data_IF_439242215195
#
_entry.id   IF_439242215195
#
_cell.length_a   1.000
_cell.length_b   1.000
_cell.length_c   1.000
_cell.angle_alpha   90.00
_cell.angle_beta   90.00
_cell.angle_gamma   90.00
#
_symmetry.space_group_name_H-M   'P 1'
#
loop_
_entity.id
_entity.type
_entity.pdbx_description
1 polymer ?
#
# COMPACT_ATOMS: atom_id res chain seq x y z
N UNK A 1 -20.95 -9.31 -43.84
CA UNK A 1 -21.13 -9.45 -42.29
C UNK A 1 -21.74 -10.72 -41.77
N UNK A 2 -21.08 -11.06 -40.64
CA UNK A 2 -21.22 -12.30 -39.81
C UNK A 2 -20.76 -14.03 -40.48
N UNK A 3 -20.20 -14.59 -39.52
CA UNK A 3 -19.62 -14.40 -38.60
C UNK A 3 -18.41 -15.43 -38.24
N UNK A 4 -17.13 -15.01 -38.19
CA UNK A 4 -15.80 -15.59 -37.80
C UNK A 4 -15.29 -15.98 -36.11
N UNK A 5 -16.38 -15.32 -35.71
CA UNK A 5 -15.24 -15.27 -34.01
C UNK A 5 -16.17 -15.76 -32.99
N UNK A 6 -16.37 -16.62 -33.39
CA UNK A 6 -17.46 -18.19 -32.83
C UNK A 6 -16.44 -19.44 -32.08
N UNK A 7 -15.39 -19.67 -32.79
CA UNK A 7 -14.28 -20.59 -32.62
C UNK A 7 -13.28 -20.61 -31.63
N UNK A 8 -12.90 -19.44 -31.60
CA UNK A 8 -12.15 -18.94 -30.23
C UNK A 8 -12.71 -19.27 -28.70
N UNK A 9 -13.70 -19.32 -28.99
CA UNK A 9 -14.28 -19.25 -27.49
C UNK A 9 -14.06 -20.96 -26.57
N UNK A 10 -13.43 -21.69 -27.18
CA UNK A 10 -13.04 -23.07 -26.25
C UNK A 10 -11.72 -23.18 -26.16
N UNK A 11 -10.72 -22.77 -26.57
CA UNK A 11 -9.09 -23.24 -25.54
C UNK A 11 -8.54 -21.81 -25.66
N UNK A 12 -8.54 -20.93 -24.41
CA UNK A 12 -7.88 -20.36 -23.54
C UNK A 12 -8.54 -21.03 -21.86
N UNK A 13 -7.31 -21.54 -21.56
CA UNK A 13 -7.29 -21.86 -19.87
C UNK A 13 -8.37 -22.61 -18.84
N UNK A 14 -7.99 -23.96 -19.31
CA UNK A 14 -7.36 -24.57 -18.33
C UNK A 14 -6.33 -24.29 -17.51
N UNK A 15 -6.73 -24.36 -16.21
CA UNK A 15 -6.23 -24.15 -14.83
C UNK A 15 -7.76 -22.76 -14.02
N UNK A 16 -8.42 -23.17 -13.43
CA UNK A 16 -8.72 -22.59 -12.20
C UNK A 16 -7.47 -22.34 -11.46
N UNK A 17 -6.96 -21.19 -11.71
CA UNK A 17 -5.98 -20.65 -10.84
C UNK A 17 -6.54 -20.54 -9.43
N UNK A 18 -6.59 -21.18 -8.69
CA UNK A 18 -6.69 -21.05 -7.37
C UNK A 18 -6.12 -19.65 -7.32
N UNK A 19 -6.42 -18.78 -7.29
CA UNK A 19 -6.07 -17.01 -7.21
C UNK A 19 -6.07 -17.43 -5.49
N UNK A 20 -4.99 -17.58 -4.73
CA UNK A 20 -4.86 -17.33 -3.24
C UNK A 20 -5.41 -16.07 -3.37
N UNK A 21 -6.36 -15.96 -2.27
CA UNK A 21 -6.72 -14.49 -1.73
C UNK A 21 -5.77 -13.91 -1.73
N UNK A 22 -5.10 -12.61 -2.50
CA UNK A 22 -4.36 -11.50 -2.14
C UNK A 22 -4.60 -11.05 -0.87
N UNK A 23 -3.66 -12.01 0.31
CA UNK A 23 -3.54 -11.10 1.48
C UNK A 23 -3.31 -10.00 2.28
N UNK A 24 -3.98 -8.87 2.27
CA UNK A 24 -3.46 -7.69 2.51
C UNK A 24 -2.42 -7.92 3.43
N UNK A 25 -1.32 -7.19 3.66
CA UNK A 25 -0.39 -6.92 4.45
C UNK A 25 -0.85 -5.56 5.21
N UNK A 26 -0.11 -5.51 6.23
CA UNK A 26 0.03 -4.58 7.00
C UNK A 26 1.54 -3.94 7.23
N UNK A 27 2.38 -3.18 6.51
CA UNK A 27 3.25 -2.66 6.53
C UNK A 27 3.21 -1.28 7.79
N UNK A 28 4.06 -1.24 8.64
CA UNK A 28 4.19 -0.18 9.58
C UNK A 28 5.44 0.48 8.63
N UNK A 29 5.13 2.54 8.80
CA UNK A 29 6.09 3.20 8.20
C UNK A 29 6.52 3.72 8.89
N UNK A 30 8.07 4.02 9.80
CA UNK A 30 8.39 4.70 10.18
C UNK A 30 8.38 6.19 9.65
N UNK A 31 8.13 7.18 10.22
CA UNK A 31 8.36 8.97 9.86
C UNK A 31 9.54 9.46 9.98
N UNK A 32 10.75 9.59 9.54
CA UNK A 32 11.16 10.32 10.67
C UNK A 32 11.04 11.93 10.09
N UNK A 33 11.53 12.77 11.56
CA UNK A 33 11.34 14.12 11.35
C UNK A 33 12.48 14.95 12.41
N UNK A 34 12.77 15.91 12.24
CA UNK A 34 13.76 16.26 12.86
C UNK A 34 13.92 16.59 14.14
N UNK A 35 12.34 17.33 14.58
CA UNK A 35 11.71 17.53 15.73
C UNK A 35 10.79 16.87 16.21
N UNK A 36 10.30 16.81 17.29
CA UNK A 36 9.00 16.82 18.00
C UNK A 36 7.77 16.99 17.34
N UNK A 37 8.08 18.70 17.53
CA UNK A 37 7.17 19.58 17.06
C UNK A 37 6.63 19.68 15.67
N UNK A 38 7.58 19.46 14.96
CA UNK A 38 7.53 19.39 13.73
C UNK A 38 6.62 17.87 13.33
N UNK A 39 6.93 17.14 13.81
CA UNK A 39 6.19 15.64 14.22
C UNK A 39 4.57 15.90 14.41
N UNK A 40 4.46 16.68 15.55
CA UNK A 40 2.72 16.91 15.95
C UNK A 40 2.12 17.47 14.46
N UNK A 41 2.69 18.58 13.31
CA UNK A 41 2.16 18.71 12.07
C UNK A 41 1.81 17.30 11.06
N UNK A 42 2.83 16.10 11.73
CA UNK A 42 2.62 15.49 9.90
C UNK A 42 1.32 14.52 10.72
N UNK A 43 0.22 14.76 10.13
CA UNK A 43 -0.93 13.87 10.38
C UNK A 43 -1.28 12.73 9.78
N UNK A 44 -1.57 11.93 10.56
CA UNK A 44 -1.80 10.40 9.44
C UNK A 44 -2.35 10.25 8.06
N UNK A 45 -3.68 11.46 8.08
CA UNK A 45 -4.18 12.48 6.80
C UNK A 45 -2.93 12.96 6.27
N UNK A 46 -2.39 13.51 6.12
CA UNK A 46 -1.55 14.21 5.65
C UNK A 46 0.11 13.03 4.90
N UNK A 47 0.14 12.45 5.71
CA UNK A 47 0.88 11.22 5.68
C UNK A 47 0.36 10.21 4.71
N UNK A 48 -0.96 9.60 3.99
CA UNK A 48 -1.73 8.99 3.46
C UNK A 48 -1.86 9.58 1.92
N UNK A 49 -1.53 10.90 1.89
CA UNK A 49 -2.33 11.50 0.80
C UNK A 49 -0.94 11.78 -0.04
N UNK A 50 0.22 11.55 1.13
CA UNK A 50 1.75 12.13 0.94
C UNK A 50 1.73 10.73 -0.60
N UNK A 51 2.02 9.57 0.57
CA UNK A 51 2.76 8.35 0.34
C UNK A 51 1.34 7.77 -0.99
N UNK A 52 0.01 8.35 -1.03
CA UNK A 52 -0.54 7.84 -2.49
C UNK A 52 -0.61 8.48 -3.07
N UNK A 53 -0.05 10.00 -3.29
CA UNK A 53 0.28 10.84 -4.37
C UNK A 53 1.58 10.17 -5.04
N UNK A 54 2.49 9.90 -4.47
CA UNK A 54 3.74 9.61 -4.47
C UNK A 54 3.40 7.94 -4.96
N UNK A 55 2.60 7.06 -4.78
CA UNK A 55 2.35 6.17 -5.70
C UNK A 55 1.80 6.34 -7.16
N UNK A 56 0.67 7.08 -6.85
CA UNK A 56 -0.74 7.27 -8.06
C UNK A 56 0.83 7.88 -9.05
N UNK A 57 1.94 8.49 -8.89
CA UNK A 57 2.90 9.33 -9.59
C UNK A 57 4.06 8.29 -10.31
N UNK A 58 4.34 7.46 -9.53
CA UNK A 58 5.57 6.45 -9.87
C UNK A 58 4.54 4.78 -10.87
N UNK A 59 3.36 4.90 -10.12
CA UNK A 59 2.96 3.54 -10.93
C UNK A 59 1.40 3.50 -11.58
N UNK A 60 0.99 4.81 -11.73
CA UNK A 60 -0.77 5.31 -11.91
C UNK A 60 -1.58 4.77 -11.30
N UNK A 61 -2.74 5.21 -12.30
CA UNK A 61 -4.33 4.62 -11.38
C UNK A 61 -4.65 3.21 -11.22
N UNK A 62 -3.81 2.48 -11.94
CA UNK A 62 -4.10 0.72 -11.38
C UNK A 62 -3.91 0.22 -10.40
N UNK A 63 -2.41 1.13 -9.76
CA UNK A 63 -2.37 0.52 -8.29
C UNK A 63 -2.70 0.33 -7.87
N UNK A 64 -3.24 -0.54 -7.05
CA UNK A 64 -4.10 -0.87 -5.30
C UNK A 64 -3.04 0.15 -4.38
N UNK A 65 -4.22 1.20 -3.65
CA UNK A 65 -3.56 2.61 -3.04
C UNK A 65 -3.46 2.18 -1.68
N UNK A 66 -2.87 1.86 -0.34
CA UNK A 66 -2.77 1.89 0.76
C UNK A 66 -3.60 2.29 1.32
N UNK A 67 -4.25 1.81 2.46
CA UNK A 67 -5.21 2.60 3.77
C UNK A 67 -4.31 2.58 4.62
N UNK A 68 -5.13 4.06 5.24
CA UNK A 68 -4.34 3.99 6.56
C UNK A 68 -5.17 3.66 8.04
N UNK A 69 -4.64 2.85 8.56
CA UNK A 69 -5.41 2.40 9.69
C UNK A 69 -5.18 3.04 11.54
N UNK A 70 -3.88 3.14 11.53
CA UNK A 70 -3.65 3.78 12.83
C UNK A 70 -2.11 4.55 12.73
N UNK A 71 -1.86 6.23 13.51
CA UNK A 71 -0.89 6.14 13.56
C UNK A 71 -0.47 6.41 15.22
N UNK A 72 0.51 5.74 15.56
CA UNK A 72 1.11 6.30 16.75
C UNK A 72 2.09 7.27 16.87
N UNK A 73 1.94 7.96 17.54
CA UNK A 73 3.09 9.50 17.75
C UNK A 73 4.11 9.14 18.49
N UNK A 74 3.87 8.39 19.47
CA UNK A 74 5.10 8.15 20.69
C UNK A 74 5.92 7.19 19.56
N UNK A 75 5.84 5.83 18.81
CA UNK A 75 6.54 5.15 18.44
C UNK A 75 6.79 6.18 16.74
N UNK A 76 6.01 7.18 16.52
CA UNK A 76 6.32 8.01 14.90
C UNK A 76 6.50 6.79 13.98
N UNK A 77 5.23 5.70 14.09
CA UNK A 77 4.63 4.47 13.37
C UNK A 77 3.55 4.99 12.59
N UNK A 78 3.12 4.90 11.56
CA UNK A 78 1.85 4.67 10.54
C UNK A 78 2.13 3.10 10.21
N UNK A 79 0.57 2.76 10.35
CA UNK A 79 0.60 1.30 10.10
C UNK A 79 -0.87 1.68 8.80
N UNK A 80 -0.21 1.04 7.44
CA UNK A 80 -0.84 1.26 6.28
C UNK A 80 -1.18 -0.27 5.92
N UNK A 81 -2.22 -0.29 5.62
CA UNK A 81 -3.11 -2.02 4.82
C UNK A 81 -2.99 -1.26 3.59
N UNK A 82 -1.75 -2.49 2.69
CA UNK A 82 -1.64 -2.76 1.26
C UNK A 82 -1.94 -4.16 0.87
N UNK A 83 -2.70 -4.43 -0.70
CA UNK A 83 -2.44 -5.39 -1.26
C UNK A 83 -0.50 -5.82 -0.91
N UNK A 84 -0.38 -6.99 -0.47
CA UNK A 84 1.05 -7.44 -1.22
C UNK A 84 1.49 -7.00 -2.35
N UNK A 85 1.13 -7.37 -3.86
CA UNK A 85 1.10 -7.08 -4.50
C UNK A 85 1.68 -5.50 -4.28
N UNK A 86 0.92 -4.87 -4.11
CA UNK A 86 1.79 -3.31 -4.03
C UNK A 86 2.42 -2.92 -3.02
N UNK A 87 2.91 -3.92 -1.75
CA UNK A 87 3.88 -3.32 -0.78
C UNK A 87 5.16 -3.25 -1.35
N UNK A 88 5.93 -3.33 -2.37
CA UNK A 88 7.61 -3.18 -2.98
C UNK A 88 6.96 -1.42 -3.61
N UNK A 89 5.40 -1.33 -4.23
CA UNK A 89 5.29 0.16 -4.86
C UNK A 89 5.18 1.31 -3.52
N UNK A 90 4.48 0.30 -2.63
CA UNK A 90 4.65 1.67 -1.28
C UNK A 90 6.04 1.85 -1.12
N UNK A 91 6.90 0.82 -0.56
CA UNK A 91 8.37 0.79 -0.29
C UNK A 91 9.30 1.87 -1.15
N UNK A 92 9.03 1.66 -2.53
CA UNK A 92 9.45 2.82 -3.56
C UNK A 92 8.89 4.11 -2.95
N UNK A 93 7.43 4.24 -2.87
CA UNK A 93 6.57 5.77 -2.77
C UNK A 93 7.61 6.30 -1.33
N UNK A 94 7.50 5.51 -0.53
CA UNK A 94 7.73 6.13 0.94
C UNK A 94 8.97 6.53 0.78
N UNK A 95 9.99 6.10 -0.11
CA UNK A 95 11.45 6.21 -0.04
C UNK A 95 11.31 8.15 -1.13
N UNK A 96 10.60 8.26 -1.58
CA UNK A 96 10.49 9.48 -2.17
C UNK A 96 9.79 10.50 -1.40
N UNK A 97 9.14 10.04 -0.18
CA UNK A 97 9.01 11.15 0.66
C UNK A 97 9.87 11.77 1.37
N UNK A 98 9.95 13.01 0.81
CA UNK A 98 10.79 14.27 1.45
C UNK A 98 10.36 15.41 2.34
N UNK A 99 8.92 15.76 2.30
CA UNK A 99 8.26 16.62 2.65
C UNK A 99 6.56 15.84 3.15
N UNK A 100 6.31 16.40 4.13
CA UNK A 100 4.44 15.62 4.58
C UNK A 100 4.17 17.06 5.42
N UNK A 101 3.10 17.85 5.06
CA UNK A 101 2.47 19.06 5.82
C UNK A 101 3.12 20.21 5.86
N UNK A 102 3.97 20.29 4.80
CA UNK A 102 5.36 21.63 5.08
C UNK A 102 6.00 21.49 5.56
N UNK A 103 6.32 19.79 5.88
CA UNK A 103 7.76 19.65 6.87
C UNK A 103 8.72 18.64 6.43
N UNK A 104 10.00 18.90 6.61
CA UNK A 104 10.82 17.87 5.79
C UNK A 104 10.49 16.45 6.60
N UNK A 105 10.34 15.66 6.05
CA UNK A 105 10.15 13.82 6.48
C UNK A 105 10.46 12.84 5.49
N UNK A 106 10.54 11.99 6.77
CA UNK A 106 11.24 10.89 5.71
C UNK A 106 10.20 9.75 5.70
N UNK A 107 10.08 8.65 5.39
CA UNK A 107 9.57 7.75 5.59
C UNK A 107 9.87 6.07 5.45
N UNK A 108 10.10 5.32 5.87
CA UNK A 108 10.76 3.94 5.97
C UNK A 108 9.81 2.88 6.08
N UNK A 109 9.12 2.07 5.52
CA UNK A 109 8.66 0.82 6.09
C UNK A 109 9.92 -0.14 6.88
N UNK A 110 9.52 -0.06 7.98
CA UNK A 110 10.06 -0.67 9.01
C UNK A 110 10.05 -2.27 9.31
N UNK A 111 8.91 -2.61 9.00
CA UNK A 111 8.16 -3.93 9.23
C UNK A 111 6.94 -4.25 8.44
N UNK A 112 6.35 -5.46 8.33
CA UNK A 112 5.58 -5.94 7.48
C UNK A 112 4.68 -6.70 8.21
N UNK A 113 3.67 -7.01 9.09
CA UNK A 113 2.66 -7.56 9.63
C UNK A 113 1.75 -8.30 8.66
N UNK A 114 2.26 -9.87 8.55
CA UNK A 114 0.91 -10.75 7.83
C UNK A 114 -0.33 -10.96 8.43
N UNK A 115 -0.98 -10.62 8.16
CA UNK A 115 -2.48 -11.03 8.44
C UNK A 115 -2.28 -12.66 8.12
N UNK A 116 -2.43 -13.42 9.44
CA UNK A 116 -2.47 -14.79 9.30
C UNK A 116 -4.44 -15.17 8.85
N UNK A 117 -4.34 -15.95 7.67
CA UNK A 117 -5.96 -16.27 7.50
C UNK A 117 -6.25 -16.73 8.94
N UNK A 118 -7.54 -16.13 9.17
CA UNK A 118 -8.55 -16.27 10.12
C UNK A 118 -9.22 -17.66 9.80
N UNK A 119 -8.34 -18.86 10.70
CA UNK A 119 -8.88 -19.96 10.50
C UNK A 119 -10.41 -19.33 11.39
N UNK A 120 -11.68 -19.55 10.52
CA UNK A 120 -12.66 -19.86 11.37
C UNK A 120 -12.55 -20.91 12.42
N UNK A 121 -13.07 -20.87 13.49
CA UNK A 121 -13.04 -22.45 14.54
C UNK A 121 -13.79 -23.42 14.20
N UNK A 122 -13.40 -24.54 14.29
CA UNK A 122 -14.26 -25.95 13.34
C UNK A 122 -15.30 -25.59 14.11
#
# INVERSE_FOLDING_TARGET
SNSFCTLLANHQSSMKRHGKPHMPVDALVRVDVANDEDFAKVSSKALHKVVSSSMLALFGATTPMPSVLLADAETRIVRFTVARSALDKLRAACVLVSECGGVFASATVVNVVRHKPSRRPP
#
